data_IF_136510617226
#
_entry.id   IF_136510617226
#
_cell.length_a   1.000
_cell.length_b   1.000
_cell.length_c   1.000
_cell.angle_alpha   90.00
_cell.angle_beta   90.00
_cell.angle_gamma   90.00
#
_symmetry.space_group_name_H-M   'P 1'
#
loop_
_entity.id
_entity.type
_entity.pdbx_description
1 polymer ?
#
# COMPACT_ATOMS: atom_id res chain seq x y z
N UNK A 1 -57.07 -8.70 -34.15
CA UNK A 1 -56.92 -7.68 -33.06
C UNK A 1 -55.75 -7.15 -33.10
N UNK A 2 -55.94 -5.49 -33.35
CA UNK A 2 -55.01 -4.60 -33.26
C UNK A 2 -53.89 -3.84 -31.43
N UNK A 3 -52.67 -3.75 -31.81
CA UNK A 3 -52.78 -2.50 -31.13
C UNK A 3 -50.96 -2.05 -31.69
N UNK A 4 -51.07 -0.75 -32.04
CA UNK A 4 -49.82 0.12 -32.67
C UNK A 4 -49.96 1.12 -31.30
N UNK A 5 -49.02 0.92 -30.86
CA UNK A 5 -48.74 2.13 -29.93
C UNK A 5 -47.24 2.69 -30.76
N UNK A 6 -47.02 3.81 -31.44
CA UNK A 6 -46.37 5.14 -31.44
C UNK A 6 -45.53 5.65 -30.59
N UNK A 7 -45.00 5.88 -29.78
CA UNK A 7 -44.64 7.51 -29.27
C UNK A 7 -42.66 7.45 -29.31
N UNK A 8 -42.63 9.19 -30.08
CA UNK A 8 -41.75 9.72 -29.80
C UNK A 8 -41.03 10.25 -28.50
N UNK A 9 -39.73 10.19 -28.75
CA UNK A 9 -38.81 10.96 -27.60
C UNK A 9 -37.47 11.50 -27.58
N UNK A 10 -37.57 12.67 -28.02
CA UNK A 10 -36.78 13.35 -28.12
C UNK A 10 -35.01 13.35 -27.91
N UNK A 11 -34.36 14.21 -28.87
CA UNK A 11 -33.22 14.62 -28.61
C UNK A 11 -32.47 15.85 -27.92
N UNK A 12 -32.46 15.85 -26.90
CA UNK A 12 -31.56 16.77 -25.86
C UNK A 12 -30.42 16.22 -25.09
N UNK A 13 -29.17 16.45 -24.76
CA UNK A 13 -28.46 17.84 -25.23
C UNK A 13 -27.19 17.86 -24.86
N UNK A 14 -26.03 17.99 -25.12
CA UNK A 14 -24.96 17.58 -24.88
C UNK A 14 -24.19 18.92 -24.40
N UNK A 15 -24.13 18.81 -22.63
CA UNK A 15 -23.37 20.15 -22.05
C UNK A 15 -22.04 19.30 -21.42
N UNK A 16 -21.15 20.12 -22.10
CA UNK A 16 -19.45 20.03 -21.14
C UNK A 16 -19.54 21.39 -20.98
N UNK A 17 -19.26 21.15 -19.68
CA UNK A 17 -18.55 22.40 -18.73
C UNK A 17 -17.56 22.05 -17.89
N UNK A 18 -16.15 21.68 -18.17
CA UNK A 18 -15.19 21.40 -17.04
C UNK A 18 -15.14 22.37 -16.45
N UNK A 19 -15.07 22.28 -14.90
CA UNK A 19 -14.27 23.18 -13.56
C UNK A 19 -13.61 22.40 -13.23
N UNK A 20 -12.39 22.78 -13.91
CA UNK A 20 -11.07 22.02 -13.10
C UNK A 20 -10.64 22.76 -12.10
N UNK A 21 -10.00 22.36 -10.97
CA UNK A 21 -9.14 23.33 -10.00
C UNK A 21 -9.52 22.71 -8.44
N UNK A 22 -8.54 21.90 -8.07
CA UNK A 22 -8.55 21.46 -7.19
C UNK A 22 -8.84 19.78 -6.81
N UNK A 23 -7.28 19.34 -7.15
CA UNK A 23 -5.97 19.59 -6.05
C UNK A 23 -6.41 18.98 -4.87
N UNK A 24 -6.95 17.83 -4.34
CA UNK A 24 -6.51 17.05 -3.24
C UNK A 24 -5.66 15.78 -4.03
N UNK A 25 -4.62 16.25 -3.56
CA UNK A 25 -3.87 14.70 -3.91
C UNK A 25 -4.36 13.71 -2.72
N UNK A 26 -5.77 13.08 -3.31
CA UNK A 26 -5.69 11.81 -2.21
C UNK A 26 -4.25 10.97 -2.54
N UNK A 27 -3.35 11.26 -1.66
CA UNK A 27 -2.72 10.15 -1.46
C UNK A 27 -3.44 9.19 -1.16
N UNK A 28 -3.99 8.83 -2.03
CA UNK A 28 -5.55 7.10 -2.02
C UNK A 28 -4.33 6.23 -1.69
N UNK A 29 -4.19 5.98 -0.45
CA UNK A 29 -3.75 4.95 0.32
C UNK A 29 -4.29 3.32 -0.47
N UNK A 30 -4.33 3.86 -1.66
CA UNK A 30 -3.81 2.87 -2.69
C UNK A 30 -2.63 2.87 -3.18
N UNK A 31 -1.90 3.16 -1.87
CA UNK A 31 -0.52 2.17 -2.06
C UNK A 31 -0.85 1.19 -1.93
N UNK A 32 -0.24 0.61 -3.08
CA UNK A 32 -0.68 -0.93 -4.06
C UNK A 32 0.05 -2.02 -3.03
N UNK A 33 -0.68 -1.78 -2.00
CA UNK A 33 -0.52 -2.68 -0.48
C UNK A 33 -0.69 -4.31 -1.48
N UNK A 34 0.25 -5.25 -1.19
CA UNK A 34 0.13 -6.56 -2.03
C UNK A 34 -0.77 -7.41 -2.05
N UNK A 35 -1.61 -7.35 -3.14
CA UNK A 35 -1.82 -8.24 -3.45
C UNK A 35 -1.38 -9.47 -3.89
N UNK A 36 -0.79 -10.49 -2.85
CA UNK A 36 0.34 -11.63 -3.64
C UNK A 36 -0.36 -13.19 -3.26
N UNK A 37 -0.10 -13.67 -3.89
CA UNK A 37 0.01 -15.03 -3.92
C UNK A 37 1.31 -16.12 -3.83
N UNK A 38 1.99 -16.34 -3.00
CA UNK A 38 3.07 -17.27 -2.70
C UNK A 38 2.67 -19.12 -3.04
N UNK A 39 3.13 -19.68 -3.75
CA UNK A 39 3.01 -20.80 -3.90
C UNK A 39 3.61 -21.80 -5.20
N UNK A 40 3.31 -22.81 -4.95
CA UNK A 40 3.81 -23.77 -6.03
C UNK A 40 3.27 -23.79 -7.69
N UNK A 41 4.07 -24.00 -8.37
CA UNK A 41 3.20 -24.72 -10.05
C UNK A 41 2.98 -25.86 -9.93
N UNK A 42 1.37 -26.01 -10.04
CA UNK A 42 0.88 -27.30 -10.25
C UNK A 42 0.94 -27.67 -11.23
N UNK A 43 0.74 -27.29 -12.09
CA UNK A 43 0.18 -27.62 -14.06
C UNK A 43 1.30 -25.95 -14.52
N UNK A 44 1.36 -26.35 -15.98
CA UNK A 44 2.05 -25.45 -16.65
C UNK A 44 1.51 -25.90 -17.96
N UNK A 45 1.13 -24.96 -18.34
CA UNK A 45 0.58 -24.88 -20.36
C UNK A 45 1.67 -24.13 -20.72
N UNK A 46 1.80 -22.57 -20.45
CA UNK A 46 2.63 -22.09 -20.89
C UNK A 46 2.63 -20.77 -19.86
N UNK A 47 3.62 -19.96 -20.14
CA UNK A 47 3.90 -18.67 -19.27
C UNK A 47 2.85 -17.96 -19.08
N UNK A 48 1.82 -18.01 -19.68
CA UNK A 48 0.49 -17.13 -19.64
C UNK A 48 -1.00 -18.16 -18.89
N UNK A 49 -0.64 -19.23 -19.39
CA UNK A 49 -1.82 -20.28 -18.19
C UNK A 49 -0.84 -21.27 -17.75
N UNK A 50 -1.50 -21.42 -16.69
CA UNK A 50 -0.91 -22.08 -15.57
C UNK A 50 -1.30 -22.59 -14.49
N UNK A 51 -0.92 -23.16 -13.09
CA UNK A 51 -2.04 -23.48 -12.04
C UNK A 51 -0.93 -23.33 -10.93
N UNK A 52 -1.01 -22.82 -9.66
CA UNK A 52 -0.47 -22.40 -8.52
C UNK A 52 -1.45 -23.17 -7.35
N UNK A 53 -1.08 -24.46 -6.89
CA UNK A 53 -1.40 -24.91 -5.74
C UNK A 53 -3.30 -25.31 -5.65
N UNK A 54 -3.65 -25.21 -7.58
CA UNK A 54 -4.67 -26.07 -8.07
C UNK A 54 -5.49 -24.72 -8.61
N UNK A 55 -4.58 -23.38 -7.88
CA UNK A 55 -5.75 -22.25 -9.02
C UNK A 55 -5.22 -21.77 -10.05
N UNK A 56 -5.95 -21.88 -10.92
CA UNK A 56 -6.04 -21.56 -12.34
C UNK A 56 -5.22 -19.81 -12.41
N UNK A 57 -4.03 -19.60 -13.20
CA UNK A 57 -4.00 -18.58 -13.25
C UNK A 57 -4.09 -17.94 -15.07
N UNK A 58 -4.30 -16.81 -14.88
CA UNK A 58 -4.53 -15.76 -16.10
C UNK A 58 -3.04 -15.12 -16.17
N UNK A 59 -1.76 -15.26 -16.77
CA UNK A 59 -0.77 -14.46 -16.80
C UNK A 59 -0.75 -13.58 -18.32
N UNK A 60 -2.03 -13.76 -19.34
CA UNK A 60 -1.83 -12.80 -20.82
C UNK A 60 -2.08 -11.31 -20.45
N UNK A 61 -2.30 -10.58 -19.50
CA UNK A 61 -2.25 -9.10 -18.63
C UNK A 61 -1.46 -8.78 -18.42
N UNK A 62 -0.08 -10.06 -18.01
CA UNK A 62 1.16 -9.72 -16.83
C UNK A 62 2.18 -9.06 -17.67
N UNK A 63 2.66 -7.47 -16.98
CA UNK A 63 3.46 -7.40 -17.62
C UNK A 63 4.97 -7.41 -16.84
N UNK A 64 5.02 -8.78 -16.14
CA UNK A 64 6.55 -9.27 -15.28
C UNK A 64 5.88 -10.63 -15.67
N UNK A 65 7.10 -11.37 -16.41
CA UNK A 65 6.93 -13.15 -16.18
C UNK A 65 7.93 -13.11 -16.17
N UNK A 66 8.23 -14.27 -15.47
CA UNK A 66 9.81 -15.06 -14.94
C UNK A 66 10.39 -15.83 -16.15
N UNK A 67 11.28 -15.55 -16.47
CA UNK A 67 11.87 -17.17 -17.42
C UNK A 67 12.50 -18.52 -16.78
N UNK A 68 11.92 -19.39 -17.03
CA UNK A 68 12.47 -20.87 -16.53
C UNK A 68 11.62 -21.69 -15.77
N UNK A 69 10.14 -20.91 -15.71
CA UNK A 69 9.14 -21.19 -15.01
C UNK A 69 8.71 -22.54 -15.42
N UNK A 70 8.25 -23.42 -14.69
CA UNK A 70 7.92 -25.28 -15.03
C UNK A 70 7.17 -25.36 -13.21
N UNK A 71 6.75 -26.67 -13.94
CA UNK A 71 5.79 -27.33 -12.77
C UNK A 71 7.04 -27.81 -11.46
N UNK A 72 6.48 -27.52 -10.08
CA UNK A 72 6.94 -27.30 -8.67
C UNK A 72 7.71 -26.32 -8.75
N UNK A 73 7.83 -25.31 -9.46
CA UNK A 73 8.72 -23.75 -9.79
C UNK A 73 7.56 -23.16 -8.21
N UNK A 74 8.64 -22.69 -7.45
CA UNK A 74 7.98 -21.47 -6.86
C UNK A 74 7.81 -20.22 -7.02
N UNK A 75 6.63 -19.32 -6.83
CA UNK A 75 6.24 -18.20 -7.61
C UNK A 75 5.23 -17.32 -6.49
N UNK A 76 5.86 -15.98 -6.92
CA UNK A 76 5.11 -15.16 -6.34
C UNK A 76 3.95 -14.75 -7.08
N UNK A 77 2.83 -14.21 -7.14
CA UNK A 77 1.61 -13.75 -8.33
C UNK A 77 0.99 -12.50 -7.77
N UNK A 78 1.38 -11.80 -7.91
CA UNK A 78 0.40 -10.36 -8.01
C UNK A 78 -0.64 -10.51 -9.45
N UNK A 79 -1.68 -10.29 -8.40
CA UNK A 79 -3.14 -10.60 -9.33
C UNK A 79 -4.30 -10.52 -8.59
N UNK A 80 -5.25 -10.34 -9.66
CA UNK A 80 -6.71 -10.60 -8.62
C UNK A 80 -7.65 -12.18 -9.13
N UNK A 81 -8.23 -12.34 -8.21
CA UNK A 81 -9.27 -13.11 -8.06
C UNK A 81 -10.50 -12.95 -8.60
N UNK A 82 -10.66 -13.34 -10.04
CA UNK A 82 -12.18 -13.06 -11.18
C UNK A 82 -12.37 -14.41 -11.58
N UNK A 83 -13.80 -14.58 -11.33
CA UNK A 83 -14.54 -15.77 -11.49
C UNK A 83 -13.68 -16.97 -11.55
N UNK A 84 -13.35 -16.89 -10.00
CA UNK A 84 -12.52 -18.40 -9.55
C UNK A 84 -11.05 -18.59 -10.24
N UNK A 85 -10.56 -17.54 -11.57
CA UNK A 85 -9.37 -17.53 -12.29
C UNK A 85 -8.57 -16.44 -11.25
N UNK A 86 -7.21 -16.63 -10.65
CA UNK A 86 -6.57 -15.48 -10.76
C UNK A 86 -5.65 -14.68 -12.02
N UNK A 87 -6.40 -13.39 -12.02
CA UNK A 87 -5.67 -12.51 -12.83
C UNK A 87 -4.26 -12.03 -12.57
N UNK A 88 -3.04 -12.65 -12.95
CA UNK A 88 -1.64 -11.96 -12.79
C UNK A 88 -1.97 -10.72 -13.64
N UNK A 89 -0.78 -9.92 -12.73
CA UNK A 89 -0.18 -8.65 -13.10
C UNK A 89 0.75 -8.78 -13.42
N UNK A 90 1.69 -9.27 -12.31
CA UNK A 90 3.18 -9.79 -12.08
C UNK A 90 3.21 -11.33 -11.67
N UNK A 91 4.04 -11.99 -12.31
CA UNK A 91 4.56 -12.76 -12.07
C UNK A 91 6.35 -12.95 -11.26
N UNK A 92 6.81 -13.83 -10.62
CA UNK A 92 8.05 -13.51 -10.33
C UNK A 92 8.69 -14.93 -9.37
N UNK A 93 9.69 -15.35 -9.79
CA UNK A 93 10.28 -16.53 -9.23
C UNK A 93 10.55 -16.29 -7.60
N UNK A 94 9.87 -17.14 -6.64
CA UNK A 94 10.08 -17.46 -5.18
C UNK A 94 11.64 -17.78 -5.18
N UNK A 95 12.69 -16.99 -4.90
CA UNK A 95 14.24 -17.80 -4.83
C UNK A 95 14.18 -17.58 -3.06
N UNK A 96 13.42 -17.63 -2.25
CA UNK A 96 13.29 -18.10 -0.60
C UNK A 96 13.76 -19.10 -0.15
N UNK A 97 14.80 -19.70 -0.57
CA UNK A 97 15.59 -20.73 -0.51
C UNK A 97 15.96 -20.84 1.22
N UNK A 98 14.85 -20.85 1.67
CA UNK A 98 14.44 -21.71 3.11
C UNK A 98 15.02 -22.96 3.53
N UNK A 99 16.37 -23.14 3.23
CA UNK A 99 17.09 -24.34 3.43
C UNK A 99 16.89 -25.09 4.67
N UNK A 100 16.07 -24.06 5.82
CA UNK A 100 15.92 -24.01 7.05
C UNK A 100 14.59 -24.95 7.38
N UNK A 101 15.29 -26.11 7.31
CA UNK A 101 14.78 -27.72 7.18
C UNK A 101 13.21 -28.07 8.50
N UNK A 102 13.10 -26.56 8.93
CA UNK A 102 11.61 -26.70 9.99
C UNK A 102 10.69 -25.42 9.89
N UNK A 103 10.52 -25.10 8.81
CA UNK A 103 9.47 -24.39 8.03
C UNK A 103 9.28 -25.04 6.82
N UNK A 104 8.41 -26.01 6.82
CA UNK A 104 7.83 -26.22 5.13
C UNK A 104 7.24 -24.86 4.77
N UNK A 105 7.85 -23.91 4.41
CA UNK A 105 7.36 -22.73 3.84
C UNK A 105 5.79 -22.97 3.17
N UNK A 106 4.51 -22.85 4.43
CA UNK A 106 3.03 -23.02 3.76
C UNK A 106 2.82 -21.53 2.60
N UNK A 107 2.14 -21.73 1.93
CA UNK A 107 1.82 -20.71 1.07
C UNK A 107 0.68 -19.66 1.55
N UNK A 108 1.60 -18.37 1.48
CA UNK A 108 1.03 -17.30 1.72
C UNK A 108 0.25 -16.58 0.72
N UNK A 109 -0.64 -16.03 1.33
CA UNK A 109 -1.84 -14.97 0.86
C UNK A 109 -1.50 -14.24 1.75
N UNK A 110 -1.42 -12.66 0.88
CA UNK A 110 -1.51 -11.47 1.46
C UNK A 110 -2.66 -10.52 0.89
N UNK A 111 -3.47 -10.18 1.37
CA UNK A 111 -4.18 -9.06 0.76
C UNK A 111 -5.48 -8.71 2.01
N UNK A 112 -6.36 -7.92 1.86
CA UNK A 112 -7.59 -7.91 2.41
C UNK A 112 -8.59 -8.81 2.66
N UNK A 113 -9.41 -8.67 4.25
CA UNK A 113 -10.39 -9.21 4.38
C UNK A 113 -11.66 -8.93 3.73
N UNK A 114 -12.05 -9.21 2.76
CA UNK A 114 -13.57 -8.68 1.72
C UNK A 114 -14.35 -9.00 2.30
N UNK A 115 -14.38 -10.93 3.17
CA UNK A 115 -16.26 -10.91 3.52
C UNK A 115 -16.01 -11.98 4.82
N UNK A 116 -17.14 -11.91 5.58
CA UNK A 116 -17.28 -13.52 6.18
C UNK A 116 -18.13 -14.41 5.81
N UNK A 117 -18.03 -15.36 6.20
CA UNK A 117 -18.66 -16.40 5.60
C UNK A 117 -18.66 -17.69 6.80
N UNK A 118 -18.30 -17.28 8.23
CA UNK A 118 -18.66 -18.43 9.09
C UNK A 118 -17.37 -17.67 10.27
N UNK A 119 -17.11 -17.77 11.69
CA UNK A 119 -16.55 -17.40 12.75
C UNK A 119 -15.16 -17.64 12.67
N UNK A 120 -14.52 -18.41 11.45
CA UNK A 120 -13.50 -18.75 11.34
C UNK A 120 -13.37 -18.90 9.61
N UNK A 121 -14.26 -18.50 9.14
CA UNK A 121 -14.26 -18.78 7.91
C UNK A 121 -14.61 -17.33 6.97
N UNK A 122 -13.75 -16.60 6.45
CA UNK A 122 -13.80 -15.45 5.58
C UNK A 122 -12.82 -15.61 4.37
N UNK A 123 -13.46 -14.74 3.67
CA UNK A 123 -11.92 -14.21 2.07
C UNK A 123 -11.56 -13.12 2.36
N UNK A 124 -9.90 -13.44 1.57
CA UNK A 124 -9.06 -12.00 1.56
C UNK A 124 -8.84 -12.26 -0.23
N UNK A 125 -9.25 -11.06 -0.54
CA UNK A 125 -8.89 -10.26 -1.66
C UNK A 125 -10.04 -11.35 -3.00
N UNK A 126 -11.20 -12.16 -2.15
CA UNK A 126 -12.06 -13.08 -3.17
C UNK A 126 -11.91 -14.74 -3.04
N UNK A 127 -10.35 -14.85 -2.66
CA UNK A 127 -10.12 -16.20 -2.04
C UNK A 127 -10.45 -16.70 -0.67
N UNK A 128 -11.39 -17.83 -0.43
CA UNK A 128 -11.71 -18.56 0.89
C UNK A 128 -10.62 -18.90 1.28
N UNK A 129 -10.94 -18.43 2.55
CA UNK A 129 -10.03 -18.53 4.08
C UNK A 129 -10.73 -19.45 4.97
N UNK A 130 -10.15 -20.79 5.11
CA UNK A 130 -10.67 -20.99 6.61
C UNK A 130 -9.62 -21.53 7.26
N UNK A 131 -9.40 -20.67 8.38
CA UNK A 131 -9.05 -20.52 9.46
C UNK A 131 -9.41 -20.47 11.45
N UNK A 132 -10.16 -22.18 10.75
CA UNK A 132 -10.61 -22.96 12.40
C UNK A 132 -9.26 -23.93 13.13
N UNK A 133 -7.90 -23.84 12.66
CA UNK A 133 -7.00 -23.89 12.93
C UNK A 133 -6.18 -23.00 13.64
N UNK A 134 -6.13 -21.15 13.22
CA UNK A 134 -5.74 -20.32 13.65
C UNK A 134 -6.72 -19.55 13.52
N UNK A 135 -7.65 -19.17 14.76
CA UNK A 135 -8.57 -18.34 14.76
C UNK A 135 -8.10 -16.88 15.76
N UNK A 136 -8.78 -15.66 14.49
CA UNK A 136 -8.09 -14.25 14.39
C UNK A 136 -9.65 -13.44 15.06
N UNK A 137 -9.28 -12.82 15.53
CA UNK A 137 -10.47 -11.70 15.44
C UNK A 137 -10.10 -10.71 14.20
N UNK A 138 -10.98 -10.21 13.10
CA UNK A 138 -10.46 -9.38 12.12
C UNK A 138 -12.06 -9.11 12.09
N UNK A 139 -11.63 -8.27 10.94
CA UNK A 139 -12.85 -7.20 10.20
C UNK A 139 -12.72 -7.01 8.66
N UNK A 140 -13.50 -6.93 8.13
CA UNK A 140 -13.80 -6.77 6.82
C UNK A 140 -12.74 -5.06 6.16
N UNK A 141 -12.08 -4.99 5.33
CA UNK A 141 -10.87 -4.06 5.28
C UNK A 141 -9.39 -4.05 5.84
N UNK A 142 -9.51 -5.01 6.91
CA UNK A 142 -8.43 -5.45 7.89
C UNK A 142 -7.00 -5.93 6.28
N UNK A 143 -6.05 -5.76 6.65
CA UNK A 143 -4.55 -6.17 5.81
C UNK A 143 -4.24 -7.28 6.77
N UNK A 144 -3.84 -8.94 5.83
CA UNK A 144 -3.83 -9.79 6.56
C UNK A 144 -2.67 -10.48 5.59
N UNK A 145 -1.64 -10.86 6.21
CA UNK A 145 -1.50 -12.08 5.66
C UNK A 145 -1.50 -13.54 6.22
N UNK A 146 -2.27 -14.35 5.29
CA UNK A 146 -2.13 -15.94 5.88
C UNK A 146 -1.97 -17.15 5.35
N UNK A 147 -0.80 -17.66 6.33
CA UNK A 147 0.07 -18.71 5.85
C UNK A 147 -0.96 -20.12 5.60
N UNK A 148 -0.60 -20.93 5.27
CA UNK A 148 -1.32 -22.76 4.67
C UNK A 148 -0.96 -23.43 3.43
N UNK A 149 -2.18 -23.98 3.76
CA UNK A 149 -2.43 -24.83 2.16
C UNK A 149 -3.33 -24.46 1.49
N UNK A 150 -3.24 -24.57 0.04
CA UNK A 150 -4.35 -24.61 -0.66
C UNK A 150 -5.01 -25.70 -0.79
N UNK A 151 -6.36 -26.05 -0.81
CA UNK A 151 -7.17 -27.11 -0.80
C UNK A 151 -8.23 -26.73 -1.70
N UNK A 152 -8.74 -27.46 -2.95
CA UNK A 152 -9.79 -26.97 -3.54
C UNK A 152 -10.29 -25.88 -3.56
N UNK A 153 -9.59 -24.88 -4.18
CA UNK A 153 -9.24 -23.60 -4.54
C UNK A 153 -9.87 -22.47 -2.60
N UNK A 154 -9.85 -23.54 -1.32
CA UNK A 154 -9.70 -23.05 -0.02
C UNK A 154 -8.40 -22.73 0.55
N UNK A 155 -7.64 -21.81 0.74
CA UNK A 155 -6.73 -21.42 2.08
C UNK A 155 -6.97 -22.22 3.10
N UNK A 156 -6.77 -23.24 3.48
CA UNK A 156 -6.66 -23.60 4.76
C UNK A 156 -5.92 -23.10 6.16
N UNK A 157 -5.87 -22.30 6.69
CA UNK A 157 -4.89 -21.51 7.62
C UNK A 157 -4.29 -21.91 8.43
N UNK A 158 -3.08 -21.99 8.73
CA UNK A 158 -2.38 -22.66 9.59
C UNK A 158 -1.65 -21.84 10.74
N UNK A 159 -1.77 -20.17 10.13
CA UNK A 159 -1.39 -19.12 10.77
C UNK A 159 -2.26 -17.95 10.22
N UNK A 160 -2.81 -16.50 10.74
CA UNK A 160 -2.83 -15.32 10.25
C UNK A 160 -2.00 -14.31 11.15
N UNK A 161 -1.57 -13.49 10.00
CA UNK A 161 -0.81 -12.63 10.37
C UNK A 161 -1.64 -11.01 10.76
N UNK A 162 -1.69 -9.92 11.40
CA UNK A 162 -2.68 -9.17 10.88
C UNK A 162 -1.21 -7.91 10.29
N UNK A 163 -1.22 -7.04 9.04
CA UNK A 163 -0.75 -5.92 9.03
C UNK A 163 -0.82 -4.91 9.21
N UNK A 164 -0.24 -4.47 10.58
CA UNK A 164 -0.99 -3.09 11.06
C UNK A 164 -0.24 -1.67 10.24
N UNK A 165 -1.67 -0.93 9.65
CA UNK A 165 -1.16 0.33 8.71
C UNK A 165 -0.71 0.81 9.58
N UNK A 166 0.43 1.69 8.92
CA UNK A 166 1.21 2.07 10.07
C UNK A 166 0.16 3.09 10.90
N UNK A 167 0.88 3.01 12.22
CA UNK A 167 0.24 4.38 13.33
C UNK A 167 0.65 5.51 12.49
N UNK A 168 -0.19 6.14 12.68
CA UNK A 168 0.04 7.46 11.98
C UNK A 168 0.43 8.22 13.77
N UNK A 169 2.21 8.28 13.69
CA UNK A 169 2.73 8.77 14.22
C UNK A 169 2.39 10.63 14.04
N UNK A 170 1.26 11.03 13.86
CA UNK A 170 1.14 12.56 13.79
C UNK A 170 1.37 12.97 15.75
N UNK A 171 2.95 13.02 15.76
CA UNK A 171 3.73 13.59 16.68
C UNK A 171 3.06 15.11 16.15
N UNK A 172 1.92 15.94 16.33
CA UNK A 172 2.07 17.05 16.85
C UNK A 172 2.92 17.67 17.83
N UNK A 173 4.33 18.30 17.35
CA UNK A 173 5.30 18.70 17.93
C UNK A 173 4.35 20.47 19.12
N UNK A 174 4.05 19.88 19.46
CA UNK A 174 2.95 20.97 20.71
C UNK A 174 4.38 22.00 21.10
N UNK A 175 5.24 22.44 20.46
CA UNK A 175 6.13 23.51 21.19
C UNK A 175 5.50 24.75 21.95
N UNK A 176 5.09 24.01 23.10
CA UNK A 176 4.88 24.46 24.64
C UNK A 176 6.02 25.35 24.85
N UNK A 177 6.40 26.16 24.06
CA UNK A 177 7.28 27.40 25.24
C UNK A 177 6.24 27.91 26.37
N UNK A 178 6.87 26.99 27.23
CA UNK A 178 6.08 27.68 28.27
C UNK A 178 7.82 27.84 29.45
N UNK A 179 8.84 28.92 28.57
CA UNK A 179 9.74 29.74 29.65
C UNK A 179 9.18 30.67 30.50
N UNK A 180 9.44 29.71 31.95
CA UNK A 180 8.60 30.04 33.39
C UNK A 180 9.06 31.90 33.39
N UNK A 181 8.47 32.99 34.50
CA UNK A 181 8.79 33.87 34.88
C UNK A 181 10.23 33.86 36.11
N UNK A 182 10.88 34.63 35.89
CA UNK A 182 12.45 35.20 36.58
C UNK A 182 11.98 36.35 36.97
N UNK A 183 11.34 36.99 38.11
CA UNK A 183 11.45 38.18 38.27
C UNK A 183 12.70 38.29 38.82
N UNK A 184 13.48 39.24 38.30
CA UNK A 184 14.76 40.14 38.91
C UNK A 184 14.52 41.62 38.65
N UNK A 185 13.90 41.95 39.47
CA UNK A 185 13.49 43.63 40.07
C UNK A 185 15.11 43.69 40.07
N UNK A 186 15.80 44.68 39.19
CA UNK A 186 17.31 45.26 39.17
C UNK A 186 17.00 46.66 38.99
N UNK A 187 16.58 47.96 39.71
CA UNK A 187 16.56 49.05 39.62
C UNK A 187 17.38 50.24 40.10
N UNK A 188 18.47 49.93 38.75
CA UNK A 188 19.63 50.98 39.03
C UNK A 188 19.79 51.57 37.37
N UNK A 189 19.88 52.55 36.56
CA UNK A 189 20.09 53.85 36.97
C UNK A 189 21.97 53.60 36.22
N UNK A 190 21.71 54.38 34.69
CA UNK A 190 22.34 55.21 33.89
C UNK A 190 24.14 55.01 33.92
N UNK A 191 24.79 54.71 32.69
CA UNK A 191 25.90 55.34 32.68
C UNK A 191 26.27 55.34 31.16
N UNK A 192 25.79 56.56 30.25
CA UNK A 192 26.10 57.69 29.66
C UNK A 192 27.62 57.05 29.13
N UNK A 193 27.27 56.84 27.36
CA UNK A 193 28.37 57.66 26.20
C UNK A 193 29.74 57.29 26.19
N UNK A 194 29.88 56.41 25.06
CA UNK A 194 31.02 56.91 24.16
C UNK A 194 30.15 56.74 22.77
N UNK A 195 30.18 57.65 22.17
CA UNK A 195 30.27 57.94 20.81
C UNK A 195 31.71 57.74 20.60
N UNK A 196 31.89 57.03 19.11
CA UNK A 196 32.45 57.94 18.02
C UNK A 196 33.05 57.30 16.41
N UNK A 197 32.66 57.67 15.65
CA UNK A 197 33.20 57.85 14.38
C UNK A 197 33.67 57.18 13.96
N UNK A 198 33.14 56.27 12.57
CA UNK A 198 34.03 56.27 11.41
C UNK A 198 33.94 56.51 9.78
N UNK A 199 33.32 57.62 9.33
CA UNK A 199 33.43 58.12 8.11
C UNK A 199 32.57 56.81 6.87
N UNK A 200 31.26 57.58 6.69
CA UNK A 200 31.00 58.26 5.43
C UNK A 200 32.22 59.36 4.60
N UNK A 201 33.10 58.70 3.63
CA UNK A 201 32.92 59.54 2.22
C UNK A 201 33.59 59.52 1.00
N UNK A 202 32.46 59.24 0.24
CA UNK A 202 33.60 59.74 -1.71
C UNK A 202 33.88 58.18 -1.97
N UNK A 203 33.50 57.34 -2.96
CA UNK A 203 33.34 57.00 -3.89
C UNK A 203 34.37 55.95 -4.45
N UNK A 204 33.86 54.58 -4.98
CA UNK A 204 34.93 53.55 -5.54
C UNK A 204 35.68 52.60 -4.66
N UNK A 205 35.22 51.59 -4.81
CA UNK A 205 36.49 50.26 -4.52
C UNK A 205 37.08 50.03 -3.42
N UNK A 206 36.25 48.41 -3.48
CA UNK A 206 36.84 47.03 -2.67
C UNK A 206 36.29 47.35 -1.13
N UNK A 207 35.71 46.16 -1.60
CA UNK A 207 35.37 45.44 -0.29
C UNK A 207 35.90 44.14 -0.33
N UNK A 208 37.06 43.83 0.50
CA UNK A 208 37.96 42.41 0.81
C UNK A 208 38.41 42.92 1.57
N UNK A 209 38.97 41.88 2.56
CA UNK A 209 38.53 40.42 3.07
C UNK A 209 38.84 40.62 4.62
N UNK A 210 38.67 39.11 4.39
CA UNK A 210 39.41 37.90 5.83
C UNK A 210 38.19 37.48 6.57
N UNK A 211 37.75 35.98 6.09
CA UNK A 211 37.53 34.54 7.07
C UNK A 211 38.92 34.38 7.63
N UNK A 212 38.64 34.06 8.66
CA UNK A 212 39.73 32.77 9.44
C UNK A 212 38.54 32.39 10.82
N UNK A 213 38.39 31.24 10.77
CA UNK A 213 39.05 30.38 11.91
C UNK A 213 38.70 28.71 11.21
#
# INVERSE_FOLDING_TARGET
MPWSALKLFSASLLMASLVACGGGSDDDSTTASAKSYKGTVTSYDSMQSFSVDDIPVDASGANALPQGMTEGTRVEIQGEMVNGRLQARRVELDDDNDSDDSNTDPNELEGRVTAYSGPTRFSVDGIPVNASAAPTALTVGMRVEVYGAMTNGTMVASRVRLEDQGDSDDSSDDDSDDGSDDNDDDPNDDSDSNDDDRCEAVGNSDCDDDAED
#
